data_IF_974288766354
#
_entry.id   IF_974288766354
#
_cell.length_a   1.000
_cell.length_b   1.000
_cell.length_c   1.000
_cell.angle_alpha   90.00
_cell.angle_beta   90.00
_cell.angle_gamma   90.00
#
_symmetry.space_group_name_H-M   'P 1'
#
loop_
_entity.id
_entity.type
_entity.pdbx_description
1 polymer ?
#
# COMPACT_ATOMS: atom_id res chain seq x y z
N UNK A 1 33.73 23.53 -45.83
CA UNK A 1 32.79 22.31 -45.29
C UNK A 1 32.42 22.58 -44.01
N UNK A 2 31.59 23.18 -43.55
CA UNK A 2 31.40 23.29 -41.97
C UNK A 2 30.13 23.48 -41.33
N UNK A 3 28.79 23.91 -41.87
CA UNK A 3 27.62 24.46 -41.29
C UNK A 3 26.79 23.27 -41.34
N UNK A 4 26.55 22.83 -42.97
CA UNK A 4 25.61 21.86 -42.84
C UNK A 4 25.62 20.20 -42.19
N UNK A 5 27.37 19.87 -42.52
CA UNK A 5 27.43 19.06 -41.60
C UNK A 5 27.34 18.67 -40.36
N UNK A 6 27.50 20.29 -39.58
CA UNK A 6 27.23 19.88 -38.02
C UNK A 6 25.91 20.23 -37.44
N UNK A 7 24.63 20.95 -38.43
CA UNK A 7 23.53 21.01 -38.10
C UNK A 7 23.02 19.53 -38.35
N UNK A 8 23.47 18.84 -39.44
CA UNK A 8 22.93 16.78 -39.39
C UNK A 8 23.34 16.29 -38.78
N UNK A 9 24.68 16.41 -37.74
CA UNK A 9 25.04 15.45 -36.93
C UNK A 9 24.48 16.12 -35.15
N UNK A 10 23.97 16.90 -34.92
CA UNK A 10 23.31 17.82 -34.28
C UNK A 10 21.46 17.08 -34.11
N UNK A 11 20.92 16.87 -35.04
CA UNK A 11 19.52 16.39 -35.49
C UNK A 11 19.54 15.37 -35.22
N UNK A 12 20.93 14.34 -35.91
CA UNK A 12 21.03 12.55 -35.90
C UNK A 12 21.36 12.34 -34.41
N UNK A 13 21.66 13.19 -33.28
CA UNK A 13 21.95 13.20 -31.74
C UNK A 13 20.94 13.26 -30.91
N UNK A 14 20.25 14.26 -31.26
CA UNK A 14 18.79 14.95 -30.58
C UNK A 14 17.88 13.83 -30.96
N UNK A 15 17.60 12.79 -32.04
CA UNK A 15 17.05 12.30 -32.37
C UNK A 15 16.74 10.29 -31.64
N UNK A 16 18.25 10.32 -31.55
CA UNK A 16 18.56 9.12 -30.88
C UNK A 16 18.61 9.67 -29.51
N UNK A 17 18.97 10.43 -28.95
CA UNK A 17 18.44 10.68 -27.33
C UNK A 17 17.07 10.65 -27.08
N UNK A 18 16.35 11.41 -28.06
CA UNK A 18 14.29 10.91 -27.80
C UNK A 18 14.14 9.87 -27.83
N UNK A 19 14.64 9.20 -29.05
CA UNK A 19 14.13 7.36 -29.39
C UNK A 19 15.03 6.57 -28.29
N UNK A 20 16.16 6.91 -27.73
CA UNK A 20 16.81 6.27 -26.31
C UNK A 20 15.60 6.49 -25.34
N UNK A 21 15.44 7.67 -25.08
CA UNK A 21 14.06 8.01 -23.76
C UNK A 21 12.79 7.55 -24.25
N UNK A 22 12.21 7.09 -25.43
CA UNK A 22 11.07 6.50 -25.63
C UNK A 22 11.82 4.91 -25.59
N UNK A 23 12.27 4.73 -26.06
CA UNK A 23 12.64 3.38 -26.03
C UNK A 23 12.77 2.69 -24.02
N UNK A 24 13.72 3.63 -23.27
CA UNK A 24 13.71 3.60 -22.31
C UNK A 24 11.93 3.41 -21.45
N UNK A 25 11.44 4.22 -21.50
CA UNK A 25 10.00 4.99 -21.31
C UNK A 25 9.47 3.40 -21.87
N UNK A 26 9.39 3.40 -22.54
CA UNK A 26 8.36 2.29 -23.03
C UNK A 26 8.90 0.44 -22.72
N UNK A 27 10.21 0.16 -22.90
CA UNK A 27 10.78 -0.42 -21.76
C UNK A 27 10.70 -0.99 -20.29
N UNK A 28 10.35 0.14 -19.26
CA UNK A 28 9.55 0.54 -18.24
C UNK A 28 8.44 0.18 -17.70
N UNK A 29 7.54 0.68 -18.73
CA UNK A 29 6.11 0.78 -18.78
C UNK A 29 5.39 -1.29 -19.27
N UNK A 30 5.81 -1.44 -20.30
CA UNK A 30 5.93 -2.74 -20.78
C UNK A 30 6.75 -4.20 -20.15
N UNK A 31 7.68 -3.49 -19.04
CA UNK A 31 7.73 -4.96 -18.03
C UNK A 31 6.57 -6.04 -17.39
N UNK A 32 7.13 -7.58 -17.43
CA UNK A 32 5.84 -7.62 -16.57
C UNK A 32 6.59 -7.64 -15.40
N UNK A 33 5.31 -7.75 -14.27
CA UNK A 33 5.58 -7.55 -12.79
C UNK A 33 6.91 -8.74 -12.36
N UNK A 34 7.73 -7.68 -11.53
CA UNK A 34 9.03 -8.61 -11.25
C UNK A 34 8.29 -9.83 -9.84
N UNK A 35 9.49 -10.58 -9.48
CA UNK A 35 9.00 -11.58 -8.28
C UNK A 35 7.73 -10.62 -7.08
N UNK A 36 7.02 -10.98 -6.38
CA UNK A 36 7.14 -10.78 -4.93
C UNK A 36 7.67 -10.53 -4.28
N UNK A 37 7.97 -9.73 -3.48
CA UNK A 37 8.09 -8.99 -2.22
C UNK A 37 8.21 -9.71 -0.98
N UNK A 38 9.10 -9.84 0.01
CA UNK A 38 8.49 -10.87 1.30
C UNK A 38 7.61 -9.84 2.05
N UNK A 39 6.64 -9.41 1.72
CA UNK A 39 5.86 -8.48 2.35
C UNK A 39 5.47 -9.57 4.14
N UNK A 40 5.97 -8.49 4.90
CA UNK A 40 5.60 -8.73 6.50
C UNK A 40 3.88 -7.99 6.42
N UNK A 41 3.53 -8.97 7.27
CA UNK A 41 2.55 -8.20 8.30
C UNK A 41 2.75 -6.94 9.17
N UNK A 42 1.82 -6.16 8.45
CA UNK A 42 2.66 -4.53 8.67
C UNK A 42 2.36 -4.01 9.66
N UNK A 43 2.20 -4.38 10.78
CA UNK A 43 2.35 -4.87 12.45
C UNK A 43 3.88 -4.92 13.01
N UNK A 44 3.57 -4.57 14.47
CA UNK A 44 4.99 -5.18 15.06
C UNK A 44 5.20 -6.55 15.53
N UNK A 45 6.51 -6.76 15.47
CA UNK A 45 6.89 -8.46 15.31
C UNK A 45 6.03 -8.60 16.71
N UNK A 46 6.41 -9.80 16.14
CA UNK A 46 5.76 -11.18 16.91
C UNK A 46 3.77 -11.15 17.59
N UNK A 47 3.33 -9.88 16.93
CA UNK A 47 1.67 -9.87 17.04
C UNK A 47 0.98 -10.75 16.43
N UNK A 48 0.02 -11.07 16.70
CA UNK A 48 -1.07 -11.65 16.21
C UNK A 48 -2.13 -10.95 15.77
N UNK A 49 -2.76 -11.22 14.41
CA UNK A 49 -3.62 -10.77 13.82
C UNK A 49 -4.92 -11.66 13.08
N UNK A 50 -5.46 -11.25 13.43
CA UNK A 50 -6.78 -11.90 12.54
C UNK A 50 -6.80 -10.89 11.44
N UNK A 51 -6.46 -11.83 10.01
CA UNK A 51 -7.01 -11.16 8.85
C UNK A 51 -8.50 -11.78 8.39
N UNK A 52 -9.10 -10.74 7.55
CA UNK A 52 -10.44 -11.32 6.94
C UNK A 52 -11.15 -10.55 6.08
N UNK A 53 -11.97 -11.25 5.93
CA UNK A 53 -13.23 -10.44 4.99
C UNK A 53 -14.83 -10.95 4.92
N UNK A 54 -15.41 -9.79 4.07
CA UNK A 54 -16.79 -10.62 4.63
C UNK A 54 -18.05 -9.88 3.01
N UNK A 55 -18.99 -10.43 3.05
CA UNK A 55 -19.59 -10.45 1.88
C UNK A 55 -20.05 -8.11 1.69
N UNK A 56 -19.33 -8.19 0.36
CA UNK A 56 -19.57 -6.89 -0.21
C UNK A 56 -18.43 -6.20 0.19
N UNK A 57 -17.21 -6.98 0.99
CA UNK A 57 -15.93 -5.94 1.21
C UNK A 57 -15.34 -5.70 0.01
N UNK A 58 -15.06 -6.48 -1.31
CA UNK A 58 -14.54 -6.67 -2.19
C UNK A 58 -13.26 -7.70 -2.51
N UNK A 59 -12.95 -8.16 -3.44
CA UNK A 59 -11.89 -9.30 -3.84
C UNK A 59 -10.73 -9.07 -3.51
N UNK A 60 -10.20 -9.75 -2.48
CA UNK A 60 -8.35 -9.66 -1.99
C UNK A 60 -8.67 -8.78 -1.08
N UNK A 61 -9.65 -7.68 -0.79
CA UNK A 61 -9.68 -7.05 0.60
C UNK A 61 -9.37 -7.60 1.78
N UNK A 62 -8.86 -6.96 2.65
CA UNK A 62 -8.03 -7.56 4.12
C UNK A 62 -8.10 -6.50 5.23
N UNK A 63 -9.19 -6.96 5.96
CA UNK A 63 -9.19 -6.33 6.98
C UNK A 63 -8.42 -6.95 8.26
N UNK A 64 -7.42 -5.78 8.84
CA UNK A 64 -6.17 -6.68 9.57
C UNK A 64 -6.91 -6.14 11.83
N UNK A 65 -7.40 -7.27 12.17
CA UNK A 65 -7.94 -6.84 13.76
C UNK A 65 -6.39 -7.58 14.50
N UNK A 66 -5.94 -6.64 15.22
CA UNK A 66 -5.16 -7.41 16.97
C UNK A 66 -6.10 -8.83 17.51
N UNK A 67 -5.46 -9.39 17.92
CA UNK A 67 -5.82 -10.74 18.51
C UNK A 67 -6.38 -10.41 19.66
N UNK A 68 -5.31 -8.95 20.52
CA UNK A 68 -4.92 -9.11 21.76
C UNK A 68 -4.86 -7.57 22.12
N UNK A 69 -5.10 -6.75 23.33
CA UNK A 69 -4.23 -5.36 23.18
C UNK A 69 -5.44 -4.39 23.00
N UNK A 70 -5.17 -3.30 23.15
CA UNK A 70 -5.99 -1.89 22.62
C UNK A 70 -5.85 -2.29 21.20
N UNK A 71 -6.72 -1.40 20.47
CA UNK A 71 -7.17 -1.38 18.93
C UNK A 71 -6.55 0.26 18.48
N UNK A 72 -7.13 1.18 18.77
CA UNK A 72 -7.12 2.06 18.54
C UNK A 72 -5.63 2.95 18.74
N UNK A 73 -4.68 3.18 17.76
CA UNK A 73 -3.61 3.98 17.63
C UNK A 73 -2.51 3.06 17.58
N UNK A 74 -2.37 1.37 17.47
CA UNK A 74 -1.74 0.78 17.47
C UNK A 74 -0.65 1.30 15.99
N UNK A 75 0.15 0.73 16.03
CA UNK A 75 1.66 1.34 15.31
C UNK A 75 0.88 0.19 13.62
N UNK A 76 1.28 0.80 12.50
CA UNK A 76 0.96 0.60 11.37
C UNK A 76 2.47 0.61 10.74
N UNK A 77 2.74 -0.27 10.67
CA UNK A 77 4.66 -0.26 10.26
C UNK A 77 4.44 -0.60 7.93
N UNK A 78 5.68 -0.33 6.98
CA UNK A 78 5.07 -0.76 6.25
C UNK A 78 5.84 -2.06 5.91
N UNK A 79 4.63 -3.06 5.09
CA UNK A 79 4.84 -4.36 4.92
C UNK A 79 6.31 -4.75 4.46
N UNK A 80 7.18 -3.80 3.97
CA UNK A 80 8.58 -4.14 2.74
C UNK A 80 9.31 -2.66 2.49
N UNK A 81 10.43 -2.95 1.92
CA UNK A 81 10.77 -1.18 1.70
C UNK A 81 10.56 -1.03 0.47
N UNK A 82 9.84 0.79 0.42
CA UNK A 82 9.26 1.23 -1.22
C UNK A 82 10.24 2.52 -0.85
N UNK A 83 8.56 3.02 -1.85
CA UNK A 83 8.73 4.72 -2.09
C UNK A 83 7.28 5.39 -1.84
N UNK A 84 6.79 5.92 -0.71
CA UNK A 84 5.15 6.27 -0.64
C UNK A 84 5.06 7.29 -1.73
N UNK A 85 3.84 6.66 -2.27
CA UNK A 85 3.25 7.34 -3.72
C UNK A 85 1.72 8.25 -3.26
N UNK A 86 1.22 7.99 -2.22
CA UNK A 86 0.34 8.78 -1.49
C UNK A 86 0.54 8.66 -0.23
N UNK A 87 -0.27 9.85 0.70
CA UNK A 87 0.07 10.01 1.74
C UNK A 87 -0.79 11.43 2.04
N UNK A 88 -1.90 10.65 2.44
CA UNK A 88 -3.54 12.02 3.14
C UNK A 88 -4.72 11.27 3.37
N UNK A 89 -5.20 11.86 2.37
CA UNK A 89 -6.58 12.23 2.69
C UNK A 89 -7.44 11.15 1.89
N UNK A 90 -8.11 10.21 1.52
CA UNK A 90 -8.63 9.61 0.57
C UNK A 90 -10.40 9.88 1.52
N UNK A 91 -11.10 10.27 0.14
CA UNK A 91 -12.40 10.66 0.68
C UNK A 91 -12.58 11.65 2.01
N UNK A 92 -13.40 11.47 2.90
CA UNK A 92 -14.06 11.94 4.02
C UNK A 92 -13.64 11.07 5.34
N UNK A 93 -13.04 12.07 6.44
CA UNK A 93 -12.54 11.26 7.43
C UNK A 93 -13.97 10.84 8.20
N UNK A 94 -14.81 11.17 8.52
CA UNK A 94 -16.14 11.60 9.14
C UNK A 94 -15.30 11.83 10.92
N UNK A 95 -15.38 11.84 11.87
CA UNK A 95 -15.83 11.78 13.22
C UNK A 95 -15.54 10.76 14.50
N UNK A 96 -15.32 9.62 13.85
CA UNK A 96 -14.96 8.31 14.45
C UNK A 96 -13.17 8.47 14.94
N UNK A 97 -13.62 8.14 16.52
CA UNK A 97 -12.28 8.74 16.89
C UNK A 97 -12.03 7.55 18.39
N UNK A 98 -11.35 7.98 19.14
CA UNK A 98 -11.39 7.03 20.58
C UNK A 98 -12.21 7.12 21.27
N UNK A 99 -12.02 8.77 21.46
CA UNK A 99 -13.41 9.30 22.33
C UNK A 99 -14.62 9.76 21.85
N UNK A 100 -14.53 9.41 20.46
CA UNK A 100 -15.88 8.74 20.05
C UNK A 100 -15.90 7.76 18.93
N UNK A 101 -16.26 6.69 19.17
CA UNK A 101 -15.85 5.21 18.59
C UNK A 101 -17.32 5.11 17.86
N UNK A 102 -18.23 5.42 18.10
CA UNK A 102 -20.00 5.45 17.58
C UNK A 102 -19.77 7.27 16.68
N UNK A 103 -18.87 8.02 16.74
CA UNK A 103 -19.02 9.13 15.63
C UNK A 103 -19.59 9.04 14.13
N UNK A 104 -20.38 9.43 13.49
CA UNK A 104 -20.32 9.41 11.91
C UNK A 104 -19.28 9.35 11.33
N UNK A 105 -19.61 7.98 10.46
CA UNK A 105 -18.57 7.69 9.30
C UNK A 105 -18.35 8.51 8.16
N UNK A 106 -17.11 8.73 7.71
CA UNK A 106 -16.66 9.25 6.68
C UNK A 106 -16.97 8.51 4.98
N UNK A 107 -15.68 9.04 3.96
CA UNK A 107 -16.36 8.18 2.99
C UNK A 107 -15.08 7.52 2.90
N UNK A 108 -14.61 6.85 1.70
CA UNK A 108 -13.49 6.29 1.29
C UNK A 108 -12.34 5.46 2.32
N UNK A 109 -11.10 5.68 2.10
CA UNK A 109 -10.37 4.87 2.52
C UNK A 109 -10.15 6.10 3.89
N UNK A 110 -10.49 6.91 4.27
CA UNK A 110 -9.95 8.28 5.04
C UNK A 110 -8.92 8.25 5.30
N UNK A 111 -7.69 8.48 6.21
CA UNK A 111 -6.35 8.46 6.07
C UNK A 111 -5.82 7.56 5.53
N UNK A 112 -4.65 7.79 4.71
CA UNK A 112 -4.24 6.52 3.86
C UNK A 112 -2.74 6.63 3.44
N UNK A 113 -2.12 5.52 3.06
CA UNK A 113 -0.72 5.58 2.66
C UNK A 113 -0.78 4.13 1.62
N UNK A 114 -0.29 4.84 0.57
CA UNK A 114 0.15 3.74 -0.79
C UNK A 114 1.64 4.10 -0.40
N UNK A 115 2.40 2.03 -0.72
CA UNK A 115 4.01 2.14 -0.99
C UNK A 115 4.53 1.84 -2.25
N UNK A 116 4.77 2.32 -3.24
CA UNK A 116 5.48 1.46 -4.13
C UNK A 116 7.32 0.34 -3.74
N UNK A 117 7.03 -0.54 -3.92
CA UNK A 117 7.87 -1.24 -3.47
C UNK A 117 8.57 -1.60 -5.08
N UNK A 118 8.77 -1.37 -6.14
CA UNK A 118 9.21 -1.60 -7.25
C UNK A 118 8.52 -2.88 -7.78
N UNK A 119 9.17 -3.27 -9.05
CA UNK A 119 8.71 -4.50 -10.11
C UNK A 119 6.97 -4.91 -10.21
N UNK A 120 6.29 -3.62 -10.23
CA UNK A 120 5.03 -3.32 -10.27
C UNK A 120 4.22 -3.56 -9.14
N UNK A 121 4.78 -3.92 -7.99
CA UNK A 121 3.84 -4.43 -6.45
C UNK A 121 3.83 -2.71 -6.13
N UNK A 122 2.53 -2.73 -5.33
CA UNK A 122 2.46 -1.85 -4.61
C UNK A 122 1.30 -2.46 -3.14
N UNK A 123 1.70 -1.28 -1.73
CA UNK A 123 0.99 -1.78 -0.95
C UNK A 123 -0.12 -0.58 -0.52
N UNK A 124 -1.52 -0.85 -0.36
CA UNK A 124 -2.19 0.27 0.35
C UNK A 124 -2.66 -0.35 1.83
N UNK A 125 -2.35 1.11 2.73
CA UNK A 125 -3.06 0.78 4.05
C UNK A 125 -4.21 1.87 4.36
N UNK A 126 -5.22 1.90 4.89
CA UNK A 126 -6.54 2.74 4.81
C UNK A 126 -6.86 2.78 6.42
N UNK A 127 -7.56 3.68 6.68
CA UNK A 127 -8.85 3.79 7.73
C UNK A 127 -7.57 4.25 9.32
N UNK A 128 -6.22 4.96 8.87
CA UNK A 128 -5.45 5.44 9.44
C UNK A 128 -6.16 6.24 10.65
N UNK A 129 -5.76 6.46 11.69
CA UNK A 129 -6.30 7.90 12.95
C UNK A 129 -6.05 9.18 12.42
N UNK A 130 -4.91 9.30 12.28
CA UNK A 130 -4.57 10.91 11.75
C UNK A 130 -3.53 10.72 10.93
N UNK A 131 -3.21 11.82 10.27
CA UNK A 131 -2.14 12.16 9.18
C UNK A 131 -1.15 11.06 9.14
N UNK A 132 -0.93 10.61 7.73
CA UNK A 132 0.17 9.57 7.86
C UNK A 132 1.86 10.13 8.48
N UNK A 133 2.30 9.64 8.92
CA UNK A 133 3.72 10.38 9.55
C UNK A 133 4.88 10.04 8.45
N UNK A 134 4.59 10.23 7.22
CA UNK A 134 5.30 9.70 6.13
C UNK A 134 4.63 11.01 5.21
N UNK A 135 5.21 11.26 4.20
CA UNK A 135 5.10 12.49 2.95
C UNK A 135 5.18 11.51 1.64
N UNK A 136 4.49 11.14 0.75
CA UNK A 136 4.88 11.13 -1.01
C UNK A 136 6.24 11.75 -1.41
N UNK A 137 7.06 10.93 -1.44
CA UNK A 137 8.48 10.76 -2.18
C UNK A 137 9.39 9.89 -1.69
N UNK A 138 8.81 10.12 0.07
CA UNK A 138 9.51 9.52 1.19
C UNK A 138 9.64 7.75 1.03
N UNK A 139 11.05 7.36 1.07
CA UNK A 139 11.69 6.44 1.15
C UNK A 139 11.29 5.56 2.56
N UNK A 140 11.09 4.44 2.75
CA UNK A 140 10.75 3.81 4.08
C UNK A 140 11.38 2.54 3.51
N UNK A 141 11.69 1.60 5.09
CA UNK A 141 12.58 0.42 5.17
C UNK A 141 11.05 -0.24 5.37
N UNK A 142 11.08 -1.56 5.28
CA UNK A 142 10.33 -2.90 5.85
C UNK A 142 10.73 -2.26 7.36
N UNK A 143 9.40 -2.26 8.05
CA UNK A 143 8.92 -2.07 9.66
C UNK A 143 9.11 -0.76 10.28
N UNK A 144 9.41 0.13 9.22
CA UNK A 144 9.11 1.84 9.10
C UNK A 144 7.84 2.05 9.78
N UNK A 145 7.37 2.90 10.89
CA UNK A 145 5.88 3.52 11.23
C UNK A 145 5.64 4.48 10.12
N UNK A 146 4.41 3.99 9.20
CA UNK A 146 3.73 4.78 8.61
C UNK A 146 2.58 5.89 8.84
N UNK A 147 1.93 5.67 10.04
CA UNK A 147 1.13 5.70 10.63
C UNK A 147 0.94 5.16 11.96
N UNK A 148 -1.52 5.19 12.33
CA UNK A 148 -1.84 4.79 13.45
C UNK A 148 -3.13 4.35 13.21
N UNK A 149 -2.95 2.99 13.50
CA UNK A 149 -4.44 2.39 13.26
C UNK A 149 -5.93 3.12 13.69
N UNK A 150 -6.31 3.38 13.01
CA UNK A 150 -7.89 3.79 13.31
C UNK A 150 -8.90 3.57 12.62
N UNK A 151 -10.18 4.41 12.59
CA UNK A 151 -11.35 3.77 11.77
C UNK A 151 -11.72 4.81 10.89
N UNK A 152 -11.27 5.75 10.44
CA UNK A 152 -11.31 7.64 9.52
C UNK A 152 -11.73 6.52 8.18
N UNK A 153 -12.71 7.73 7.52
CA UNK A 153 -13.03 6.88 6.31
C UNK A 153 -14.50 6.10 6.48
N UNK A 154 -15.01 5.63 5.30
CA UNK A 154 -16.04 4.33 5.69
C UNK A 154 -15.34 3.14 6.41
N UNK A 155 -15.32 3.41 7.43
CA UNK A 155 -14.79 2.46 8.56
C UNK A 155 -16.02 1.90 9.92
N UNK A 156 -16.35 0.92 10.14
CA UNK A 156 -17.43 1.03 11.43
C UNK A 156 -16.92 0.22 12.67
N UNK A 157 -15.42 0.35 13.04
CA UNK A 157 -14.39 -0.02 13.93
C UNK A 157 -13.50 -0.20 13.80
N UNK A 158 -12.65 0.17 14.57
CA UNK A 158 -11.01 0.24 14.03
C UNK A 158 -10.54 -0.64 13.75
N UNK A 159 -9.73 -0.68 12.90
CA UNK A 159 -9.22 -1.83 11.84
C UNK A 159 -8.13 -1.72 10.73
N UNK A 160 -7.14 -1.94 10.15
CA UNK A 160 -6.31 -1.56 9.23
C UNK A 160 -7.18 -2.69 7.59
N UNK A 161 -7.28 -1.72 6.79
CA UNK A 161 -7.85 -2.43 5.76
C UNK A 161 -6.62 -2.31 5.02
N UNK A 162 -6.18 -3.34 4.16
CA UNK A 162 -4.49 -3.71 3.45
C UNK A 162 -5.00 -4.05 2.31
N UNK A 163 -4.31 -3.75 1.34
CA UNK A 163 -4.05 -4.30 0.11
C UNK A 163 -2.94 -4.18 -0.40
N UNK A 164 -1.90 -5.62 -1.45
CA UNK A 164 -1.30 -6.09 -1.91
C UNK A 164 -1.82 -5.91 -3.50
N UNK A 165 -0.66 -5.36 -4.22
CA UNK A 165 -1.42 -4.91 -6.01
C UNK A 165 0.17 -5.19 -6.59
N UNK A 166 -0.35 -5.99 -7.86
CA UNK A 166 0.40 -6.28 -8.68
C UNK A 166 0.14 -5.56 -9.92
N UNK A 167 0.58 -4.88 -10.73
CA UNK A 167 0.28 -4.29 -11.83
C UNK A 167 -0.57 -2.92 -11.55
N UNK A 168 -1.11 -2.40 -10.34
CA UNK A 168 -2.24 -1.75 -10.39
C UNK A 168 -3.49 -2.77 -9.43
N UNK A 169 -3.72 -4.02 -10.07
CA UNK A 169 -4.61 -4.91 -9.30
C UNK A 169 -4.49 -5.69 -8.23
N UNK A 170 -5.66 -5.70 -7.78
CA UNK A 170 -5.52 -6.35 -6.03
C UNK A 170 -5.26 -7.41 -6.36
N UNK A 171 -4.47 -8.62 -5.77
CA UNK A 171 -3.79 -10.02 -5.92
C UNK A 171 -4.19 -10.33 -4.17
N UNK A 172 -4.15 -11.83 -3.85
CA UNK A 172 -4.09 -12.30 -2.77
C UNK A 172 -2.76 -11.92 -2.25
N UNK A 173 -2.82 -11.25 -0.97
CA UNK A 173 -2.64 -10.76 0.27
C UNK A 173 -1.27 -12.14 0.26
N UNK A 174 0.12 -12.25 0.92
CA UNK A 174 0.80 -13.07 1.55
C UNK A 174 1.80 -11.91 2.30
N UNK A 175 2.00 -12.71 3.72
CA UNK A 175 2.58 -12.43 4.98
C UNK A 175 3.72 -13.53 4.72
N UNK A 176 4.63 -13.05 4.96
CA UNK A 176 6.11 -13.90 5.09
C UNK A 176 6.16 -15.13 4.73
N UNK A 177 5.66 -15.53 3.21
CA UNK A 177 5.43 -16.09 2.27
C UNK A 177 4.00 -17.16 2.56
N UNK A 178 3.22 -16.61 3.57
CA UNK A 178 1.94 -17.59 4.02
C UNK A 178 0.47 -16.59 3.42
N UNK A 179 0.13 -17.30 2.42
CA UNK A 179 -1.04 -16.88 1.96
C UNK A 179 -2.27 -16.25 3.15
N UNK A 180 -2.56 -15.03 2.91
CA UNK A 180 -4.30 -14.83 3.53
C UNK A 180 -5.43 -15.77 3.38
N UNK A 181 -5.22 -16.16 2.09
CA UNK A 181 -6.52 -17.53 2.03
C UNK A 181 -7.89 -16.57 1.50
N UNK A 182 -7.76 -15.44 1.49
CA UNK A 182 -8.64 -14.59 0.87
C UNK A 182 -8.59 -13.67 -0.30
N UNK A 183 -9.24 -14.61 -1.05
CA UNK A 183 -9.21 -14.29 -2.93
C UNK A 183 -10.75 -13.53 -3.27
N UNK A 184 -11.86 -13.87 -2.39
CA UNK A 184 -13.20 -13.34 -2.88
C UNK A 184 -13.69 -12.63 -1.68
N UNK A 185 -14.85 -12.19 -1.62
CA UNK A 185 -15.70 -11.60 -0.40
C UNK A 185 -17.01 -12.71 -0.62
N UNK A 186 -17.63 -12.99 -1.07
CA UNK A 186 -18.57 -14.10 -1.28
C UNK A 186 -19.17 -14.73 0.37
N UNK A 187 -18.29 -14.64 1.03
CA UNK A 187 -18.64 -15.45 2.44
C UNK A 187 -17.76 -15.08 3.43
N UNK A 188 -18.12 -14.57 4.49
CA UNK A 188 -17.45 -14.33 5.54
C UNK A 188 -15.74 -15.82 6.02
N UNK A 189 -14.86 -14.64 5.50
CA UNK A 189 -13.39 -15.98 6.28
C UNK A 189 -12.87 -15.00 6.59
N UNK A 190 -11.71 -15.41 7.90
CA UNK A 190 -10.76 -15.06 8.90
C UNK A 190 -9.40 -16.17 9.15
N UNK A 191 -8.03 -15.96 9.17
CA UNK A 191 -7.22 -16.55 9.28
C UNK A 191 -6.46 -15.87 10.64
N UNK A 192 -5.58 -16.39 11.17
CA UNK A 192 -4.78 -15.77 12.34
C UNK A 192 -3.33 -15.67 11.79
N UNK A 193 -2.81 -14.38 11.63
CA UNK A 193 -1.13 -14.60 10.78
C UNK A 193 -0.72 -13.77 12.49
N UNK A 194 0.72 -14.16 12.52
CA UNK A 194 1.70 -13.61 13.67
C UNK A 194 2.93 -12.51 12.42
N UNK A 195 3.09 -11.47 13.01
CA UNK A 195 4.06 -10.60 12.53
C UNK A 195 5.24 -11.18 12.62
N UNK A 196 5.92 -11.36 11.06
CA UNK A 196 7.16 -11.24 11.65
C UNK A 196 8.29 -10.39 10.74
N UNK A 197 7.12 -9.45 11.02
CA UNK A 197 8.13 -7.86 10.67
C UNK A 197 9.22 -7.19 12.09
N UNK A 198 10.28 -7.55 11.79
CA UNK A 198 11.10 -7.26 13.40
C UNK A 198 11.77 -6.11 12.61
N UNK A 199 12.36 -5.41 13.55
CA UNK A 199 13.55 -4.54 13.39
C UNK A 199 15.12 -5.45 13.26
#
# INVERSE_FOLDING_TARGET
MTATRVRTVVSVVVVLMLAAVAVWFAERTMRPPGPRPAFQLPVACGETWRLSTYPGHGDFDVDLYPTSGETWGRPVLAAYAGTVVRAGINGRLGERTPDNPRGPMGRGGGYWVRIDHGGKWSTLYLHLLEPPMVTEGQRVEMGDQIGKLGSTGESSAPHLHFEQLRDGEKVESYFAGERSGITHDNEEYAVNHTSANCP
#
